data_IF_815546066708
#
_entry.id   IF_815546066708
#
_cell.length_a   1.000
_cell.length_b   1.000
_cell.length_c   1.000
_cell.angle_alpha   90.00
_cell.angle_beta   90.00
_cell.angle_gamma   90.00
#
_symmetry.space_group_name_H-M   'P 1'
#
loop_
_entity.id
_entity.type
_entity.pdbx_description
1 polymer ?
#
# COMPACT_ATOMS: atom_id res chain seq x y z
N UNK A 1 13.57 -2.20 14.59
CA UNK A 1 13.31 -2.03 13.29
C UNK A 1 11.92 -1.06 13.31
N UNK A 2 12.32 -0.70 12.31
CA UNK A 2 11.10 0.98 12.13
C UNK A 2 10.73 0.55 10.80
N UNK A 3 8.88 0.98 10.84
CA UNK A 3 7.93 0.81 9.73
C UNK A 3 7.69 1.91 9.29
N UNK A 4 7.77 2.68 7.96
CA UNK A 4 6.84 3.87 7.73
C UNK A 4 5.31 3.38 7.12
N UNK A 5 4.52 3.63 7.52
CA UNK A 5 3.02 3.33 7.07
C UNK A 5 2.24 4.47 6.12
N UNK A 6 2.03 4.20 5.11
CA UNK A 6 1.86 5.68 4.14
C UNK A 6 0.22 5.37 3.79
N UNK A 7 -0.62 6.52 3.86
CA UNK A 7 -2.38 6.29 3.41
C UNK A 7 -3.11 6.04 4.55
N UNK A 8 -2.65 6.89 5.64
CA UNK A 8 -3.19 6.16 7.29
C UNK A 8 -4.53 6.53 7.77
N UNK A 9 -5.42 7.20 6.52
CA UNK A 9 -6.93 7.31 6.07
C UNK A 9 -7.80 6.18 6.03
N UNK A 10 -6.89 5.14 5.75
CA UNK A 10 -7.80 3.83 5.41
C UNK A 10 -7.63 3.19 6.25
N UNK A 11 -8.86 1.91 6.69
CA UNK A 11 -8.93 1.11 7.73
C UNK A 11 -7.72 0.11 7.99
N UNK A 12 -7.26 -0.35 6.79
CA UNK A 12 -6.51 -1.26 6.36
C UNK A 12 -5.02 -0.96 7.30
N UNK A 13 -4.56 0.05 6.87
CA UNK A 13 -3.21 0.95 7.85
C UNK A 13 -3.56 1.45 9.16
N UNK A 14 -4.71 1.15 9.73
CA UNK A 14 -5.02 1.71 11.15
C UNK A 14 -5.22 -0.06 11.90
N UNK A 15 -5.33 -0.88 11.23
CA UNK A 15 -5.15 -2.64 11.41
C UNK A 15 -3.41 -2.73 11.47
N UNK A 16 -3.05 -2.59 10.13
CA UNK A 16 -1.25 -2.46 10.30
C UNK A 16 -0.70 -2.10 11.09
N UNK A 17 -0.94 -0.32 11.74
CA UNK A 17 -0.52 0.23 12.58
C UNK A 17 -0.26 -0.31 13.83
N UNK A 18 -1.69 -1.12 14.36
CA UNK A 18 -1.43 -1.81 15.56
C UNK A 18 -1.12 -3.16 15.55
N UNK A 19 -1.18 -3.89 14.90
CA UNK A 19 -0.80 -4.96 14.53
C UNK A 19 1.20 -5.48 14.51
N UNK A 20 1.92 -3.86 14.04
CA UNK A 20 2.89 -4.23 14.35
C UNK A 20 3.38 -3.60 15.85
N UNK A 21 2.82 -2.84 15.76
CA UNK A 21 3.51 -1.85 17.40
C UNK A 21 3.13 -2.52 18.53
N UNK A 22 2.36 -3.69 18.46
CA UNK A 22 2.07 -4.79 19.01
C UNK A 22 2.89 -5.84 19.18
N UNK A 23 3.24 -5.98 18.27
CA UNK A 23 4.43 -6.51 17.92
C UNK A 23 5.99 -6.01 18.32
N UNK A 24 6.69 -4.80 18.98
CA UNK A 24 6.88 -4.07 19.53
C UNK A 24 7.99 -3.56 18.04
N UNK A 25 7.51 -3.12 16.85
CA UNK A 25 7.97 -2.17 15.86
C UNK A 25 7.39 -1.08 16.00
N UNK A 26 8.50 -0.32 15.94
CA UNK A 26 7.93 1.36 15.58
C UNK A 26 7.78 2.12 14.54
N UNK A 27 6.56 1.95 14.68
CA UNK A 27 5.80 2.49 13.75
C UNK A 27 5.48 4.06 13.09
N UNK A 28 5.75 4.83 12.29
CA UNK A 28 5.87 5.84 11.73
C UNK A 28 4.12 6.01 10.84
N UNK A 29 3.44 6.83 11.30
CA UNK A 29 2.37 7.08 10.32
C UNK A 29 2.14 8.02 9.53
N UNK A 30 2.26 7.73 8.29
CA UNK A 30 2.59 8.90 7.29
C UNK A 30 1.28 9.11 6.56
N UNK A 31 0.82 10.80 6.33
CA UNK A 31 -0.16 10.51 4.91
C UNK A 31 0.07 11.74 4.49
N UNK A 32 -0.86 12.40 3.61
CA UNK A 32 -1.15 13.57 2.54
C UNK A 32 -1.69 14.91 3.14
N UNK A 33 -1.30 15.85 3.05
CA UNK A 33 -1.89 17.00 3.20
C UNK A 33 -3.05 17.00 2.55
N UNK A 34 -4.51 17.27 3.41
CA UNK A 34 -5.41 17.47 2.36
C UNK A 34 -6.75 16.69 3.21
N UNK A 35 -6.17 15.65 3.49
CA UNK A 35 -6.95 14.54 3.97
C UNK A 35 -7.73 15.27 5.24
N UNK A 36 -7.97 15.90 5.89
CA UNK A 36 -8.88 16.18 7.21
C UNK A 36 -7.46 15.65 8.13
N UNK A 37 -7.91 14.55 8.97
CA UNK A 37 -7.48 14.19 10.13
C UNK A 37 -7.05 12.37 9.81
N UNK A 38 -6.42 12.00 9.38
CA UNK A 38 -6.72 10.61 9.10
C UNK A 38 -6.68 9.81 10.64
N UNK A 39 -7.82 8.36 10.04
CA UNK A 39 -7.97 7.41 10.80
C UNK A 39 -6.50 7.05 11.82
N UNK A 40 -5.42 7.24 10.81
CA UNK A 40 -4.40 6.40 11.76
C UNK A 40 -3.22 7.09 12.68
N UNK A 41 -4.07 8.73 12.31
CA UNK A 41 -3.19 9.61 13.50
C UNK A 41 -3.74 9.31 15.08
N UNK A 42 -5.41 9.28 14.96
CA UNK A 42 -6.04 9.09 15.90
C UNK A 42 -5.81 7.82 17.13
N UNK A 43 -4.64 6.94 16.52
CA UNK A 43 -4.54 5.92 16.83
C UNK A 43 -3.12 5.94 18.07
N UNK A 44 -3.31 5.23 18.59
CA UNK A 44 -2.06 5.59 19.88
C UNK A 44 -0.63 5.02 19.92
N UNK A 45 -0.75 4.31 19.20
CA UNK A 45 0.45 3.20 18.47
C UNK A 45 1.72 4.07 17.69
N UNK A 46 0.86 4.89 16.41
CA UNK A 46 2.36 5.21 15.97
C UNK A 46 3.34 5.96 16.76
N UNK A 47 4.67 5.89 17.12
CA UNK A 47 5.25 6.58 17.29
C UNK A 47 5.38 8.24 17.00
N UNK A 48 5.36 8.32 15.73
CA UNK A 48 5.77 9.61 15.07
C UNK A 48 4.40 9.82 14.07
N UNK A 49 3.63 10.56 13.62
CA UNK A 49 2.42 11.26 12.90
C UNK A 49 3.44 12.19 11.76
N UNK A 50 3.43 11.88 10.70
CA UNK A 50 3.67 12.70 9.21
C UNK A 50 3.17 12.99 8.46
N UNK A 51 2.84 14.70 8.05
CA UNK A 51 2.08 14.86 7.41
C UNK A 51 2.97 15.50 5.73
N UNK A 52 2.84 14.70 4.47
CA UNK A 52 3.78 15.06 3.56
C UNK A 52 3.00 16.12 2.80
N UNK A 53 3.28 16.88 1.54
CA UNK A 53 2.89 18.14 1.41
C UNK A 53 2.46 17.07 -0.04
N UNK A 54 1.51 17.12 -0.62
CA UNK A 54 0.89 16.59 -2.14
C UNK A 54 1.13 16.51 -3.19
N UNK A 55 1.82 18.18 -3.50
CA UNK A 55 2.27 18.76 -4.31
C UNK A 55 3.33 18.15 -4.69
N UNK A 56 4.52 17.42 -4.17
CA UNK A 56 5.98 16.50 -3.78
C UNK A 56 5.87 15.36 -3.63
N UNK A 57 4.74 14.89 -3.07
CA UNK A 57 4.65 14.08 -2.13
C UNK A 57 5.85 13.02 -2.56
N UNK A 58 5.75 12.53 -3.42
CA UNK A 58 7.14 11.29 -4.09
C UNK A 58 8.48 11.86 -3.21
N UNK A 59 8.78 12.96 -3.80
CA UNK A 59 10.20 13.43 -3.14
C UNK A 59 9.86 13.24 -1.39
N UNK A 60 8.82 14.14 -0.96
CA UNK A 60 8.90 14.33 0.57
C UNK A 60 9.04 12.89 1.35
N UNK A 61 8.36 11.83 0.27
CA UNK A 61 7.98 10.36 1.48
C UNK A 61 9.58 9.65 1.16
N UNK A 62 10.25 10.00 -0.04
CA UNK A 62 11.79 9.33 -0.22
C UNK A 62 12.88 10.22 0.77
N UNK A 63 12.46 11.26 1.36
CA UNK A 63 13.19 12.04 2.18
C UNK A 63 13.17 11.84 3.75
N UNK A 64 11.43 11.31 3.85
CA UNK A 64 11.07 10.80 5.21
C UNK A 64 11.85 9.72 5.23
N UNK A 65 11.93 8.68 4.81
CA UNK A 65 12.73 7.39 4.42
C UNK A 65 14.21 7.40 4.94
N UNK A 66 14.94 8.49 3.67
CA UNK A 66 16.40 8.98 3.84
C UNK A 66 16.46 9.09 5.47
N UNK A 67 15.94 10.70 5.71
CA UNK A 67 16.17 10.67 7.42
C UNK A 67 15.83 9.71 8.13
N UNK A 68 14.80 8.94 8.46
CA UNK A 68 14.84 7.75 9.47
C UNK A 68 15.99 6.92 8.70
N UNK A 69 16.54 6.80 7.97
CA UNK A 69 17.86 5.54 7.83
C UNK A 69 18.67 6.46 8.54
N UNK A 70 19.04 7.40 8.42
CA UNK A 70 20.29 8.84 8.80
C UNK A 70 19.63 8.90 10.59
N UNK A 71 18.49 9.05 11.03
CA UNK A 71 18.93 8.70 12.47
C UNK A 71 18.70 7.76 13.07
N UNK A 72 17.98 6.57 12.50
CA UNK A 72 18.38 5.37 13.50
C UNK A 72 19.17 4.39 12.96
N UNK A 73 20.28 4.76 12.58
CA UNK A 73 21.74 3.80 11.60
C UNK A 73 21.02 2.63 10.97
N UNK A 74 19.48 2.85 10.87
CA UNK A 74 18.55 1.37 10.23
C UNK A 74 18.06 1.54 9.01
N UNK A 75 17.81 1.23 7.87
CA UNK A 75 17.34 1.22 6.70
C UNK A 75 15.42 1.04 7.70
N UNK A 76 14.39 2.00 7.05
CA UNK A 76 13.16 1.65 7.73
C UNK A 76 12.59 0.42 6.84
N UNK A 77 11.50 -0.59 7.02
CA UNK A 77 10.61 -0.56 6.48
C UNK A 77 9.50 0.20 5.27
N UNK A 78 9.07 0.10 3.95
CA UNK A 78 8.15 0.82 3.37
C UNK A 78 6.72 0.32 3.44
N UNK A 79 5.99 0.59 4.30
CA UNK A 79 4.56 0.21 3.78
C UNK A 79 3.65 0.45 2.95
N UNK A 80 3.68 0.97 1.51
CA UNK A 80 2.11 1.50 1.02
C UNK A 80 1.22 1.29 0.77
N UNK A 81 0.14 1.45 1.56
CA UNK A 81 -1.08 1.05 1.70
C UNK A 81 -1.79 1.24 0.52
N UNK A 82 -1.85 3.11 -0.07
CA UNK A 82 -2.76 2.68 -0.93
C UNK A 82 -2.34 2.84 -2.19
N UNK A 83 -3.10 2.79 -3.48
CA UNK A 83 -3.05 2.03 -4.85
C UNK A 83 -2.47 3.03 -5.63
N UNK A 84 -2.53 4.15 -4.77
CA UNK A 84 -1.65 5.47 -5.98
C UNK A 84 -0.09 5.54 -5.41
N UNK A 85 -0.10 6.21 -3.67
CA UNK A 85 1.17 5.28 -3.39
C UNK A 85 2.02 4.14 -3.44
N UNK A 86 1.58 2.93 -4.07
CA UNK A 86 2.31 1.90 -4.14
C UNK A 86 2.64 1.59 -5.86
N UNK A 87 1.74 2.36 -6.42
CA UNK A 87 2.19 2.61 -7.86
C UNK A 87 3.35 3.56 -7.89
N UNK A 88 3.40 4.54 -7.03
CA UNK A 88 4.42 5.61 -7.19
C UNK A 88 6.14 5.12 -6.40
N UNK A 89 5.86 4.40 -5.70
CA UNK A 89 6.97 3.38 -5.33
C UNK A 89 7.11 2.08 -5.96
N UNK A 90 6.60 1.85 -6.72
CA UNK A 90 6.97 0.60 -7.69
C UNK A 90 7.75 1.33 -9.20
N UNK A 91 6.52 2.87 -8.95
CA UNK A 91 7.64 3.36 -10.49
C UNK A 91 8.98 3.91 -10.01
N UNK A 92 9.24 4.40 -9.01
CA UNK A 92 10.66 4.38 -8.78
C UNK A 92 11.39 3.86 -7.50
N UNK A 93 11.13 2.29 -7.81
CA UNK A 93 11.60 1.43 -7.11
C UNK A 93 13.36 1.15 -6.57
N UNK A 94 14.03 1.85 -7.79
CA UNK A 94 15.41 1.90 -7.51
C UNK A 94 16.19 2.59 -6.23
N UNK A 95 15.21 4.10 -6.47
CA UNK A 95 15.16 5.30 -5.65
C UNK A 95 14.69 5.15 -4.20
N UNK A 96 13.75 4.09 -4.07
CA UNK A 96 12.72 3.81 -2.49
C UNK A 96 14.02 2.42 -1.90
N UNK A 97 14.80 1.93 -2.99
CA UNK A 97 15.34 0.81 -2.39
C UNK A 97 16.26 1.11 -2.18
N UNK A 98 17.30 2.38 -2.38
CA UNK A 98 18.63 2.68 -1.54
C UNK A 98 18.18 3.28 -0.49
N UNK A 99 16.95 3.62 -0.16
CA UNK A 99 17.10 4.11 1.37
C UNK A 99 15.93 3.68 2.49
N UNK A 100 15.22 2.71 1.57
CA UNK A 100 14.49 1.93 2.72
C UNK A 100 13.96 0.53 2.66
N UNK A 101 13.79 -0.56 3.05
CA UNK A 101 13.74 -2.03 2.40
C UNK A 101 11.95 -2.02 1.91
N UNK A 102 12.17 -2.84 0.92
CA UNK A 102 10.54 -2.82 0.16
C UNK A 102 9.76 -4.34 0.11
N UNK A 103 8.93 -4.33 0.14
CA UNK A 103 7.71 -5.10 -0.24
C UNK A 103 6.68 -4.74 -1.17
N UNK A 104 6.86 -4.38 -2.33
CA UNK A 104 6.03 -3.94 -2.94
C UNK A 104 6.28 -4.50 -4.50
N UNK A 105 5.09 -5.18 -5.55
CA UNK A 105 5.53 -5.86 -6.61
C UNK A 105 6.08 -4.50 -7.66
N UNK A 106 7.01 -5.40 -8.38
CA UNK A 106 7.32 -4.68 -9.41
C UNK A 106 6.29 -3.65 -10.76
N UNK A 107 6.45 -2.62 -11.44
CA UNK A 107 5.17 -2.13 -11.86
C UNK A 107 4.56 -2.88 -12.97
N UNK A 108 5.44 -3.94 -13.64
CA UNK A 108 4.91 -4.89 -14.53
C UNK A 108 3.58 -5.96 -13.93
N UNK A 109 4.31 -6.27 -12.72
CA UNK A 109 3.14 -7.06 -11.90
C UNK A 109 2.09 -6.29 -11.58
N UNK A 110 2.51 -5.25 -11.03
CA UNK A 110 0.96 -4.16 -10.38
C UNK A 110 0.44 -3.82 -12.02
N UNK A 111 0.71 -3.74 -13.45
CA UNK A 111 -0.37 -3.73 -14.38
C UNK A 111 -0.89 -4.77 -14.63
N UNK A 112 -0.64 -6.08 -14.45
CA UNK A 112 -1.00 -7.36 -15.04
C UNK A 112 -2.37 -7.50 -13.59
N UNK A 113 -2.10 -7.06 -12.42
CA UNK A 113 -2.98 -7.69 -11.32
C UNK A 113 -3.88 -6.50 -11.39
N UNK A 114 -3.97 -5.63 -11.36
CA UNK A 114 -5.28 -4.26 -12.01
C UNK A 114 -5.90 -4.29 -12.80
N UNK A 115 -5.35 -5.32 -13.82
CA UNK A 115 -6.32 -5.59 -15.09
C UNK A 115 -6.91 -7.10 -15.07
N UNK A 116 -8.10 -6.83 -14.79
CA UNK A 116 -9.22 -7.35 -14.20
C UNK A 116 -9.29 -9.09 -15.04
N UNK A 117 -9.24 -8.61 -16.74
CA UNK A 117 -9.08 -9.59 -17.84
C UNK A 117 -7.78 -10.28 -17.74
N UNK A 118 -6.63 -9.83 -17.64
CA UNK A 118 -5.23 -10.59 -17.37
C UNK A 118 -5.10 -10.89 -16.25
N UNK A 119 -6.04 -10.42 -15.28
CA UNK A 119 -5.61 -11.43 -14.05
C UNK A 119 -6.13 -12.38 -14.26
N UNK A 120 -7.61 -12.94 -14.51
CA UNK A 120 -8.31 -13.88 -15.03
C UNK A 120 -7.93 -15.02 -15.88
N UNK A 121 -7.34 -14.32 -17.10
CA UNK A 121 -6.03 -15.24 -18.16
C UNK A 121 -5.10 -15.45 -17.16
N UNK A 122 -4.67 -14.97 -16.09
CA UNK A 122 -3.47 -16.00 -15.37
C UNK A 122 -3.80 -16.74 -14.37
N UNK A 123 -5.05 -17.07 -14.22
CA UNK A 123 -5.60 -17.71 -12.90
C UNK A 123 -5.95 -18.92 -13.56
N UNK A 124 -7.01 -18.79 -14.82
CA UNK A 124 -7.30 -19.71 -15.64
C UNK A 124 -5.85 -20.43 -16.21
N UNK A 125 -4.86 -19.87 -16.52
CA UNK A 125 -3.26 -20.88 -17.11
C UNK A 125 -2.62 -21.03 -15.84
N UNK A 126 -2.74 -20.90 -14.57
CA UNK A 126 -2.64 -21.32 -13.17
C UNK A 126 -3.23 -22.59 -12.74
N UNK A 127 -4.52 -22.85 -13.39
CA UNK A 127 -5.90 -24.02 -12.82
C UNK A 127 -6.58 -23.20 -11.96
N UNK A 128 -6.59 -21.86 -11.50
CA UNK A 128 -7.15 -21.37 -10.85
C UNK A 128 -9.14 -21.19 -11.61
N UNK A 129 -9.73 -21.22 -10.79
CA UNK A 129 -11.29 -21.53 -11.04
C UNK A 129 -11.81 -19.62 -11.51
N UNK A 130 -12.16 -19.36 -12.11
CA UNK A 130 -12.40 -17.90 -12.14
C UNK A 130 -13.85 -17.97 -12.75
N UNK A 131 -14.34 -16.66 -12.74
CA UNK A 131 -16.01 -16.54 -12.70
C UNK A 131 -16.15 -16.80 -14.09
N UNK A 132 -17.11 -16.83 -14.81
CA UNK A 132 -17.18 -16.52 -16.26
C UNK A 132 -17.33 -15.12 -16.67
N UNK A 133 -17.31 -14.85 -18.08
CA UNK A 133 -17.64 -13.37 -18.31
C UNK A 133 -19.14 -13.20 -18.09
N UNK A 134 -18.95 -11.44 -17.38
CA UNK A 134 -20.41 -10.85 -17.21
C UNK A 134 -21.35 -10.94 -18.60
N UNK A 135 -21.98 -11.62 -19.02
CA UNK A 135 -22.92 -11.20 -20.04
C UNK A 135 -24.19 -10.74 -19.48
N UNK A 136 -24.18 -9.32 -20.51
CA UNK A 136 -25.76 -8.63 -20.01
C UNK A 136 -27.19 -9.24 -19.81
N UNK A 137 -26.74 -10.06 -21.26
CA UNK A 137 -27.83 -11.09 -21.88
C UNK A 137 -28.15 -12.23 -20.85
N UNK A 138 -27.42 -11.99 -20.01
CA UNK A 138 -27.78 -13.55 -18.60
C UNK A 138 -27.80 -13.19 -17.66
N UNK A 139 -28.76 -12.23 -17.52
CA UNK A 139 -29.16 -11.53 -16.38
C UNK A 139 -30.03 -12.92 -15.59
N UNK A 140 -30.36 -14.10 -15.67
CA UNK A 140 -30.63 -15.31 -15.21
C UNK A 140 -29.33 -15.32 -14.33
N UNK A 141 -28.06 -15.92 -14.75
CA UNK A 141 -26.85 -16.52 -14.50
C UNK A 141 -25.86 -15.39 -13.18
N UNK A 142 -26.47 -14.66 -12.80
CA UNK A 142 -25.67 -14.04 -11.65
C UNK A 142 -26.79 -14.11 -10.45
N UNK A 143 -28.08 -14.17 -10.61
CA UNK A 143 -28.54 -14.90 -9.40
C UNK A 143 -28.59 -16.36 -8.50
N UNK A 144 -27.79 -17.50 -9.91
CA UNK A 144 -27.79 -18.79 -9.69
C UNK A 144 -26.21 -18.45 -8.69
N UNK A 145 -25.54 -17.83 -8.19
CA UNK A 145 -24.10 -17.75 -8.02
C UNK A 145 -24.52 -17.64 -6.30
N UNK A 146 -25.92 -16.60 -6.24
CA UNK A 146 -26.30 -16.53 -5.01
C UNK A 146 -27.08 -17.08 -4.19
N UNK A 147 -27.47 -18.55 -4.51
CA UNK A 147 -28.58 -19.70 -4.22
C UNK A 147 -27.42 -20.80 -3.57
#
# INVERSE_FOLDING_TARGET
>A
MTVIITDVHYRMSLAAIRDLAEAGVTVIACERMGAGTPLGFRSRWPARRVLLPDEDYGNALWELCRSVTEDAGERPALLPIGAATLRLVAAERERFAAVCGLCVPTSAQLALLNDKEQTAALARACGVPVPGPFSRESGEAAYAFLA
#
